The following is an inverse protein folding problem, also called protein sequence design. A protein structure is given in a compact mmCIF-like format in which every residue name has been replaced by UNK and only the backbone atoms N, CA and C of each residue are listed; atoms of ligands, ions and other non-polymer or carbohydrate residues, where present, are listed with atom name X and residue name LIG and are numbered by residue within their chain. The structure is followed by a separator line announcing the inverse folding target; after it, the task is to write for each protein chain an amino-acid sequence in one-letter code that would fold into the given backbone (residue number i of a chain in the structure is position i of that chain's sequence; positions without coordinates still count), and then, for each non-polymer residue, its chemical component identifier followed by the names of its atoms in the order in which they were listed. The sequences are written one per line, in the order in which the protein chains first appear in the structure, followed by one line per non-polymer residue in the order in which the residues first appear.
data_IF_941392483827
#
_entry.id   IF_941392483827
#
_cell.length_a   1.000
_cell.length_b   1.000
_cell.length_c   1.000
_cell.angle_alpha   90.00
_cell.angle_beta   90.00
_cell.angle_gamma   90.00
#
_symmetry.space_group_name_H-M   'P 1'
#
loop_
_entity.id
_entity.type
_entity.pdbx_description
1 polymer ?
#
# COMPACT_ATOMS: atom_id res chain seq x y z
N UNK A 1 -9.31 0.46 -29.99
CA UNK A 1 -9.34 1.38 -28.64
C UNK A 1 -8.95 0.92 -27.77
N UNK A 2 -7.94 0.69 -26.91
CA UNK A 2 -7.84 -0.17 -25.64
C UNK A 2 -8.65 0.59 -24.43
N UNK A 3 -8.90 -0.51 -23.43
CA UNK A 3 -9.44 -0.15 -22.33
C UNK A 3 -8.85 0.99 -21.80
N UNK A 4 -9.42 2.10 -21.00
CA UNK A 4 -8.70 2.95 -20.20
C UNK A 4 -7.42 2.09 -18.92
N UNK A 5 -6.72 1.81 -19.04
CA UNK A 5 -5.99 0.78 -18.02
C UNK A 5 -5.76 1.65 -16.76
N UNK A 6 -5.81 0.84 -15.81
CA UNK A 6 -6.08 1.27 -14.48
C UNK A 6 -4.47 1.12 -13.58
N UNK A 7 -4.50 2.08 -12.94
CA UNK A 7 -3.24 2.05 -11.96
C UNK A 7 -3.96 1.09 -10.31
N UNK A 8 -3.32 0.49 -9.77
CA UNK A 8 -3.55 0.19 -8.91
C UNK A 8 -2.86 0.26 -7.63
N UNK A 9 -3.03 0.89 -6.62
CA UNK A 9 -2.42 1.60 -4.79
C UNK A 9 -2.89 0.76 -4.23
N UNK A 10 -2.38 -0.29 -3.48
CA UNK A 10 -2.58 -0.46 -2.06
C UNK A 10 -2.22 0.21 -1.34
N UNK A 11 -3.25 0.69 -0.16
CA UNK A 11 -2.65 1.64 0.76
C UNK A 11 -2.86 0.50 2.61
N UNK A 12 -1.81 0.57 2.95
CA UNK A 12 -2.13 -0.30 4.37
C UNK A 12 -1.46 0.21 5.41
N UNK A 13 -2.29 0.60 6.55
CA UNK A 13 -1.96 0.22 7.98
C UNK A 13 -1.17 -1.01 8.15
N UNK A 14 -0.05 -0.93 8.92
CA UNK A 14 1.54 -1.47 9.27
C UNK A 14 1.84 -1.88 10.68
N UNK A 15 0.67 -1.55 11.58
CA UNK A 15 1.04 -1.47 12.78
C UNK A 15 0.60 -2.98 13.80
N UNK A 16 0.32 -2.92 14.85
CA UNK A 16 0.40 -4.53 15.40
C UNK A 16 -1.12 -5.09 15.30
N UNK A 17 -1.89 -3.93 15.35
CA UNK A 17 -3.19 -4.74 14.93
C UNK A 17 -3.56 -5.50 13.31
N UNK A 18 -2.82 -5.06 12.65
CA UNK A 18 -3.41 -5.40 11.14
C UNK A 18 -2.08 -6.39 10.88
N UNK A 19 -1.21 -7.30 11.73
CA UNK A 19 -0.54 -8.75 11.58
C UNK A 19 -1.53 -9.62 10.73
N UNK A 20 -2.82 -9.67 10.95
CA UNK A 20 -3.33 -10.76 10.35
C UNK A 20 -3.56 -10.42 8.70
N UNK A 21 -3.53 -9.07 8.51
CA UNK A 21 -3.70 -8.32 7.16
C UNK A 21 -2.84 -8.21 6.52
N UNK A 22 -1.68 -8.12 6.85
CA UNK A 22 -0.19 -8.46 6.34
C UNK A 22 0.22 -9.43 6.18
N UNK A 23 -0.59 -10.98 6.83
CA UNK A 23 -0.20 -11.98 6.70
C UNK A 23 -1.08 -12.57 5.02
N UNK A 24 -2.21 -11.87 5.18
CA UNK A 24 -3.21 -12.18 3.81
C UNK A 24 -2.60 -11.34 2.58
N UNK A 25 -1.83 -10.30 2.45
CA UNK A 25 -1.14 -9.35 1.25
C UNK A 25 -0.08 -10.04 1.05
N UNK A 26 0.75 -10.63 2.09
CA UNK A 26 2.26 -11.15 1.86
C UNK A 26 1.93 -12.48 0.84
N UNK A 27 0.47 -13.22 1.12
CA UNK A 27 0.33 -14.68 0.33
C UNK A 27 -0.69 -14.06 -1.22
N UNK A 28 -1.06 -12.86 -0.85
CA UNK A 28 -2.05 -12.57 -2.48
C UNK A 28 -1.25 -11.69 -3.52
N UNK A 29 -0.02 -10.45 -2.73
CA UNK A 29 0.64 -9.58 -3.57
C UNK A 29 1.21 -10.21 -5.14
N UNK A 30 1.93 -11.39 -5.04
CA UNK A 30 2.12 -12.82 -5.85
C UNK A 30 0.77 -13.31 -6.90
N UNK A 31 -0.04 -13.01 -6.36
CA UNK A 31 -1.11 -13.44 -7.23
C UNK A 31 -1.60 -12.02 -7.68
N UNK A 32 -1.95 -10.63 -7.14
CA UNK A 32 -2.38 -9.98 -7.60
C UNK A 32 -1.61 -9.48 -8.87
N UNK A 33 -0.11 -9.36 -8.64
CA UNK A 33 0.79 -9.41 -10.15
C UNK A 33 0.87 -9.95 -11.06
N UNK A 34 0.26 -10.95 -10.55
CA UNK A 34 0.26 -12.60 -11.76
C UNK A 34 -1.06 -11.90 -12.46
N UNK A 35 -1.84 -11.79 -11.73
CA UNK A 35 -3.38 -11.11 -12.64
C UNK A 35 -3.51 -10.16 -13.27
N UNK A 36 -2.87 -9.07 -12.72
CA UNK A 36 -2.72 -7.47 -13.44
C UNK A 36 -1.92 -7.91 -14.79
N UNK A 37 -1.04 -8.88 -15.02
CA UNK A 37 0.10 -8.94 -16.27
C UNK A 37 -1.07 -9.83 -16.91
N UNK A 38 -1.95 -10.68 -16.96
CA UNK A 38 -2.83 -11.62 -17.35
C UNK A 38 -3.88 -11.03 -17.84
N UNK A 39 -4.45 -10.26 -17.23
CA UNK A 39 -5.39 -9.44 -17.33
C UNK A 39 -5.52 -8.19 -18.14
N UNK A 40 -4.39 -7.94 -18.14
CA UNK A 40 -4.00 -6.18 -18.20
C UNK A 40 -4.98 -5.09 -17.21
N UNK A 41 -5.65 -5.53 -16.61
CA UNK A 41 -6.45 -4.42 -15.81
C UNK A 41 -5.82 -3.33 -15.07
N UNK A 42 -4.57 -3.73 -15.19
CA UNK A 42 -3.64 -2.48 -14.42
C UNK A 42 -2.54 -2.26 -15.29
N UNK A 43 -2.06 -1.24 -15.56
CA UNK A 43 -0.79 -0.62 -16.27
C UNK A 43 0.14 -0.54 -14.63
N UNK A 44 0.48 -0.25 -13.73
CA UNK A 44 1.04 -0.46 -12.34
C UNK A 44 0.48 -0.45 -11.61
N UNK A 45 1.07 -1.43 -10.55
CA UNK A 45 1.12 -1.76 -9.05
C UNK A 45 1.86 -1.45 -8.38
N UNK A 46 1.56 -0.44 -6.97
CA UNK A 46 2.36 -0.02 -6.01
C UNK A 46 2.01 -0.36 -4.32
N UNK A 47 2.63 -0.21 -3.88
CA UNK A 47 2.32 -0.67 -2.01
C UNK A 47 2.49 0.37 -1.21
N UNK A 48 1.48 1.22 -0.81
CA UNK A 48 2.05 2.48 0.46
C UNK A 48 1.81 1.98 1.42
N UNK A 49 2.28 1.98 2.54
CA UNK A 49 2.43 1.14 4.02
C UNK A 49 2.47 2.15 5.19
N UNK A 50 1.12 2.67 6.25
CA UNK A 50 1.74 3.81 6.95
C UNK A 50 1.59 3.30 8.47
N UNK A 51 2.06 3.48 9.23
CA UNK A 51 2.32 2.98 10.88
C UNK A 51 2.06 4.58 12.00
N UNK A 52 2.09 4.55 13.34
CA UNK A 52 2.00 5.89 13.82
C UNK A 52 2.66 6.89 13.75
N UNK A 53 2.69 8.36 14.35
CA UNK A 53 3.79 8.88 14.28
C UNK A 53 5.15 8.63 15.26
N UNK A 54 4.40 8.15 15.92
CA UNK A 54 5.34 7.46 17.40
C UNK A 54 6.69 6.60 17.00
N UNK A 55 6.30 5.61 15.70
CA UNK A 55 7.35 4.93 14.68
C UNK A 55 8.55 5.41 13.93
N UNK A 56 9.53 4.69 13.93
CA UNK A 56 10.79 5.71 12.95
C UNK A 56 10.22 6.33 11.90
N UNK A 57 11.02 7.13 11.63
CA UNK A 57 10.18 8.16 10.63
C UNK A 57 10.32 7.23 9.51
N UNK A 58 11.07 6.58 8.84
CA UNK A 58 11.05 5.86 7.83
C UNK A 58 9.67 5.27 7.89
N UNK A 59 9.49 4.78 8.61
CA UNK A 59 8.01 4.23 9.25
C UNK A 59 6.73 4.34 8.73
N UNK A 60 6.63 5.56 9.30
CA UNK A 60 5.46 6.49 9.48
C UNK A 60 4.75 6.68 7.96
N UNK A 61 5.64 6.02 6.68
CA UNK A 61 5.22 6.15 5.10
C UNK A 61 5.89 5.73 4.39
N UNK A 62 6.28 4.65 3.96
CA UNK A 62 7.00 3.53 2.92
C UNK A 62 6.22 3.34 2.00
N UNK A 63 7.12 3.64 0.78
CA UNK A 63 6.03 3.12 -0.42
C UNK A 63 7.40 2.89 -1.42
N UNK A 64 6.46 1.45 -2.34
CA UNK A 64 7.33 0.53 -2.74
C UNK A 64 7.79 1.21 -4.26
N UNK A 65 6.99 2.10 -4.44
CA UNK A 65 7.42 2.58 -6.04
C UNK A 65 6.15 1.66 -6.91
N UNK A 66 6.32 2.37 -8.54
CA UNK A 66 5.16 2.17 -9.22
C UNK A 66 6.13 0.51 -9.67
N UNK A 67 5.55 -0.85 -10.51
CA UNK A 67 6.12 -1.90 -10.61
C UNK A 67 8.01 -2.00 -10.23
N UNK A 68 7.83 -2.05 -8.63
CA UNK A 68 8.63 -1.94 -8.31
C UNK A 68 9.49 -3.37 -8.47
N UNK A 69 10.70 -3.67 -8.87
CA UNK A 69 11.04 -5.23 -9.24
C UNK A 69 10.73 -6.28 -7.83
N UNK A 70 11.49 -5.23 -6.60
CA UNK A 70 11.22 -5.92 -5.32
C UNK A 70 10.40 -5.65 -4.67
N UNK A 71 8.53 -5.81 -5.12
CA UNK A 71 7.65 -5.25 -4.72
C UNK A 71 7.10 -6.47 -3.71
N UNK A 72 7.51 -7.78 -4.14
CA UNK A 72 7.09 -8.62 -3.21
C UNK A 72 8.02 -8.88 -1.90
N UNK A 73 9.42 -8.46 -2.56
CA UNK A 73 10.21 -8.70 -1.35
C UNK A 73 10.09 -7.81 -0.10
N UNK A 74 9.41 -6.22 -0.75
CA UNK A 74 8.97 -4.63 0.37
C UNK A 74 7.59 -5.38 1.00
N UNK A 75 6.84 -6.21 0.41
CA UNK A 75 5.85 -7.15 1.21
C UNK A 75 5.95 -7.56 2.21
N UNK A 76 6.96 -8.85 1.83
CA UNK A 76 7.59 -9.63 2.96
C UNK A 76 8.30 -9.08 4.00
N UNK A 77 8.83 -8.08 4.04
CA UNK A 77 9.83 -7.42 4.20
C UNK A 77 8.42 -6.14 5.64
N UNK A 78 7.58 -5.99 5.59
CA UNK A 78 6.80 -5.16 6.29
C UNK A 78 6.65 -5.77 7.39
N UNK A 79 7.02 -5.51 8.57
CA UNK A 79 6.84 -5.67 9.97
C UNK A 79 5.61 -4.92 11.06
N UNK A 80 4.84 -5.70 11.47
CA UNK A 80 3.35 -4.88 11.84
C UNK A 80 3.59 -5.12 13.49
N UNK A 81 4.66 -3.87 13.55
CA UNK A 81 4.90 -3.50 14.91
C UNK A 81 3.96 -1.73 15.34
N UNK A 82 4.23 -1.47 16.49
CA UNK A 82 3.96 -0.15 16.77
C UNK A 82 2.55 0.14 17.45
N UNK A 83 2.05 1.83 16.62
CA UNK A 83 0.67 1.97 16.70
C UNK A 83 0.50 3.03 17.66
N UNK A 84 1.71 2.56 19.29
CA UNK A 84 1.11 3.81 20.39
C UNK A 84 -0.07 4.10 20.41
N UNK A 85 -1.12 4.76 20.22
CA UNK A 85 -2.05 5.31 20.87
C UNK A 85 -3.02 4.61 19.92
N UNK A 86 -4.72 4.74 19.85
CA UNK A 86 -5.54 4.38 19.03
C UNK A 86 -5.78 5.05 17.45
N UNK A 87 -5.66 6.16 17.35
CA UNK A 87 -5.51 6.90 15.43
C UNK A 87 -4.50 6.78 15.40
N UNK A 88 -4.18 6.04 13.66
CA UNK A 88 -2.55 6.58 13.16
C UNK A 88 -2.31 7.05 12.33
N UNK A 89 -1.37 7.32 11.62
CA UNK A 89 -0.50 8.86 10.02
C UNK A 89 -1.86 8.45 8.92
N UNK A 90 -3.00 7.47 8.85
CA UNK A 90 -3.52 7.48 7.58
C UNK A 90 -3.50 9.25 6.51
N UNK A 91 -3.44 10.09 7.24
CA UNK A 91 -3.41 11.49 6.96
C UNK A 91 -2.09 11.69 6.06
N UNK A 92 -0.57 10.96 6.55
CA UNK A 92 0.21 10.96 6.29
C UNK A 92 0.27 10.31 5.09
N UNK A 93 0.09 9.10 5.13
CA UNK A 93 -0.22 8.31 4.24
C UNK A 93 -0.94 8.65 2.41
N UNK A 94 -2.38 9.49 2.68
CA UNK A 94 -2.91 9.85 1.93
C UNK A 94 -2.34 11.53 1.20
N UNK A 95 -1.54 11.87 1.67
CA UNK A 95 -0.57 13.03 0.72
C UNK A 95 0.61 12.43 0.09
N UNK A 96 1.18 11.49 0.54
CA UNK A 96 1.56 11.03 -0.04
C UNK A 96 1.57 9.76 -1.04
N UNK A 97 0.61 9.05 -0.69
CA UNK A 97 0.06 8.63 -2.11
C UNK A 97 -0.46 9.54 -3.39
N UNK A 98 -0.99 10.62 -2.90
CA UNK A 98 -1.52 11.78 -3.57
C UNK A 98 -0.10 12.06 -3.93
N UNK A 99 0.95 12.22 -3.80
CA UNK A 99 2.41 12.74 -4.62
C UNK A 99 2.73 11.60 -5.42
N UNK A 100 2.28 10.40 -5.47
CA UNK A 100 2.68 8.99 -5.96
C UNK A 100 1.79 8.93 -7.21
N UNK A 101 0.57 9.30 -7.51
CA UNK A 101 0.21 8.93 -8.45
C UNK A 101 -0.06 10.20 -9.37
N UNK A 102 -0.58 10.12 -10.78
CA UNK A 102 -0.72 11.21 -11.96
C UNK A 102 -2.00 11.74 -11.94
N UNK A 103 -2.81 12.50 -11.95
CA UNK A 103 -4.00 13.30 -12.38
C UNK A 103 -4.24 13.01 -13.43
N UNK A 104 -3.42 12.85 -14.23
CA UNK A 104 -4.03 12.08 -15.80
C UNK A 104 -4.02 10.46 -15.94
N UNK A 105 -3.78 9.80 -14.66
CA UNK A 105 -4.05 8.30 -14.76
C UNK A 105 -5.52 7.72 -13.75
N UNK A 106 -6.18 6.74 -14.18
CA UNK A 106 -6.89 6.08 -13.38
C UNK A 106 -6.40 5.39 -12.67
N UNK A 107 -6.07 6.00 -11.20
CA UNK A 107 -5.89 5.02 -10.25
C UNK A 107 -7.14 4.55 -9.18
N UNK A 108 -7.03 3.30 -9.38
CA UNK A 108 -7.59 2.47 -8.17
C UNK A 108 -6.90 2.41 -6.57
N UNK A 109 -7.58 2.62 -5.88
CA UNK A 109 -6.81 3.13 -4.21
C UNK A 109 -7.57 2.10 -3.55
N UNK A 110 -6.78 1.07 -3.19
CA UNK A 110 -7.61 0.01 -2.28
C UNK A 110 -6.86 0.11 -0.65
N UNK A 111 -7.67 0.63 0.13
CA UNK A 111 -7.56 1.50 1.50
C UNK A 111 -7.84 0.04 2.14
N UNK A 112 -6.75 -0.09 3.30
CA UNK A 112 -7.19 -0.99 4.59
C UNK A 112 -6.48 -1.05 5.79
N UNK A 113 -7.16 -0.45 7.12
CA UNK A 113 -6.80 -0.27 7.76
C UNK A 113 -7.81 -0.84 9.11
N UNK A 114 -7.64 -0.55 10.44
CA UNK A 114 -8.74 -0.99 11.75
C UNK A 114 -8.62 0.61 12.68
N UNK A 115 -7.78 1.06 12.38
CA UNK A 115 -7.86 2.33 13.00
C UNK A 115 -8.39 3.61 12.62
N UNK A 116 -8.57 4.63 13.13
CA UNK A 116 -9.03 5.76 12.46
C UNK A 116 -7.74 6.82 12.59
N UNK A 117 -7.71 8.06 11.25
CA UNK A 117 -6.93 8.88 11.34
C UNK A 117 -6.71 9.70 12.83
N UNK A 118 -5.49 9.90 13.20
CA UNK A 118 -5.39 11.08 13.44
C UNK A 118 -5.69 12.58 13.28
#
# INVERSE_FOLDING_TARGET
MGDPQYDLLVVADATASMDGYLDALRSSIPEILALAKLSGAFSRVGVLVYKDYTDLPQEIAAWSGWNDPNLSQFVQDLDPTGGGDFPEAAKTALIRGLQAVNKESKTLVLWYADAPPH
#
